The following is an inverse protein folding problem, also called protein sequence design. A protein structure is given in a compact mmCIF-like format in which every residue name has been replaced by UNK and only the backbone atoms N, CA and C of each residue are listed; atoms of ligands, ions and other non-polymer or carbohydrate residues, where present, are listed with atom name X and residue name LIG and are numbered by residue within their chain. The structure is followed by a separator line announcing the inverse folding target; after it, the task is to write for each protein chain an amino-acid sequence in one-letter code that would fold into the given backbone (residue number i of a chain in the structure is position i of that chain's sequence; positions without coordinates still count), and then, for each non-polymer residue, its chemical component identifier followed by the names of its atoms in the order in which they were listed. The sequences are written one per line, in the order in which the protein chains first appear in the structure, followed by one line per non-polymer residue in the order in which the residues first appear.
data_IF_153850935427
#
_entry.id   IF_153850935427
#
_cell.length_a   1.000
_cell.length_b   1.000
_cell.length_c   1.000
_cell.angle_alpha   90.00
_cell.angle_beta   90.00
_cell.angle_gamma   90.00
#
_symmetry.space_group_name_H-M   'P 1'
#
loop_
_entity.id
_entity.type
_entity.pdbx_description
1 polymer ?
#
# COMPACT_ATOMS: atom_id res chain seq x y z
N UNK A 1 -2.78 6.25 49.47
CA UNK A 1 -1.64 6.30 49.04
C UNK A 1 -1.16 4.80 48.55
N UNK A 2 -0.83 4.33 47.28
CA UNK A 2 -0.41 2.93 46.43
C UNK A 2 0.47 2.02 47.30
N UNK A 3 0.21 1.09 47.68
CA UNK A 3 1.14 0.24 48.00
C UNK A 3 1.89 -0.34 47.63
N UNK A 4 3.28 -0.32 48.48
CA UNK A 4 4.63 -0.98 48.16
C UNK A 4 4.57 -1.94 47.50
N UNK A 5 3.77 -2.76 47.41
CA UNK A 5 3.20 -4.36 46.42
C UNK A 5 2.82 -3.25 45.28
N UNK A 6 1.90 -2.37 45.42
CA UNK A 6 1.30 -2.08 43.98
C UNK A 6 2.25 -1.63 43.16
N UNK A 7 3.17 -0.86 43.67
CA UNK A 7 4.51 -0.13 43.14
C UNK A 7 5.00 -1.00 42.48
N UNK A 8 5.67 -2.01 42.92
CA UNK A 8 6.65 -3.37 43.09
C UNK A 8 5.99 -4.10 41.49
N UNK A 9 4.88 -4.44 41.65
CA UNK A 9 3.98 -5.10 40.61
C UNK A 9 3.39 -4.61 39.33
N UNK A 10 3.85 -2.83 39.28
CA UNK A 10 3.50 -1.90 38.28
C UNK A 10 5.09 -1.89 37.23
N UNK A 11 6.06 -2.21 38.32
CA UNK A 11 7.17 -2.07 37.79
C UNK A 11 7.57 -2.81 37.04
N UNK A 12 7.25 -4.41 37.51
CA UNK A 12 7.19 -5.86 36.93
C UNK A 12 6.55 -5.71 35.60
N UNK A 13 5.50 -5.26 35.87
CA UNK A 13 4.39 -5.23 34.56
C UNK A 13 5.01 -4.52 33.23
N UNK A 14 5.53 -3.08 33.56
CA UNK A 14 6.18 -2.84 32.79
C UNK A 14 7.20 -2.46 32.60
N UNK A 15 8.57 -3.62 32.96
CA UNK A 15 9.47 -4.49 32.58
C UNK A 15 9.21 -5.11 31.60
N UNK A 16 8.43 -6.24 31.83
CA UNK A 16 7.66 -7.03 31.11
C UNK A 16 7.36 -6.46 29.95
N UNK A 17 6.14 -5.86 29.70
CA UNK A 17 5.59 -4.88 28.48
C UNK A 17 7.26 -4.53 28.01
N UNK A 18 8.00 -3.70 27.91
CA UNK A 18 9.38 -2.95 27.96
C UNK A 18 9.89 -4.47 26.93
N UNK A 19 10.13 -5.73 27.79
CA UNK A 19 10.97 -6.68 27.03
C UNK A 19 10.08 -6.89 25.51
N UNK A 20 8.61 -7.29 25.58
CA UNK A 20 7.70 -7.68 24.73
C UNK A 20 8.13 -6.31 23.30
N UNK A 21 7.58 -5.32 23.40
CA UNK A 21 7.84 -4.14 22.76
C UNK A 21 9.37 -4.21 22.10
N UNK A 22 10.45 -4.28 22.72
CA UNK A 22 11.80 -4.51 22.08
C UNK A 22 11.97 -5.46 21.24
N UNK A 23 11.12 -6.85 21.35
CA UNK A 23 11.58 -7.78 20.84
C UNK A 23 10.65 -7.74 19.23
N UNK A 24 9.42 -6.76 19.67
CA UNK A 24 8.75 -6.63 18.51
C UNK A 24 9.41 -5.43 17.43
N UNK A 25 9.93 -4.58 18.08
CA UNK A 25 10.84 -3.51 17.50
C UNK A 25 12.12 -4.58 16.72
N UNK A 26 12.88 -5.15 17.03
CA UNK A 26 13.43 -6.11 16.34
C UNK A 26 12.98 -6.78 15.16
N UNK A 27 11.88 -7.39 15.29
CA UNK A 27 11.31 -8.13 14.48
C UNK A 27 10.56 -6.98 13.11
N UNK A 28 9.93 -5.99 13.26
CA UNK A 28 9.64 -5.27 12.49
C UNK A 28 11.12 -4.18 12.30
N UNK A 29 12.05 -4.43 12.53
CA UNK A 29 13.21 -3.59 12.02
C UNK A 29 13.72 -4.64 10.92
N UNK A 30 14.16 -6.18 10.94
CA UNK A 30 14.02 -7.18 10.33
C UNK A 30 13.19 -6.90 9.05
N UNK A 31 12.31 -6.78 9.17
CA UNK A 31 11.36 -7.04 7.94
C UNK A 31 11.29 -5.64 7.26
N UNK A 32 12.07 -4.30 7.77
CA UNK A 32 11.75 -3.46 7.11
C UNK A 32 13.49 -3.43 6.67
N UNK A 33 13.98 -3.83 6.68
CA UNK A 33 15.32 -3.86 5.99
C UNK A 33 15.51 -4.97 4.70
N UNK A 34 14.33 -5.81 5.19
CA UNK A 34 14.09 -7.14 3.72
C UNK A 34 13.40 -6.32 3.16
N UNK A 35 12.28 -5.67 2.91
CA UNK A 35 11.80 -4.41 2.55
C UNK A 35 12.97 -4.04 1.49
N UNK A 36 13.80 -2.80 1.95
CA UNK A 36 14.41 -2.04 1.79
C UNK A 36 15.05 -2.69 0.37
N UNK A 37 15.96 -3.81 0.86
CA UNK A 37 17.17 -4.47 -0.41
C UNK A 37 16.19 -5.14 -1.34
N UNK A 38 14.81 -5.16 -1.03
CA UNK A 38 13.56 -6.18 -2.71
C UNK A 38 13.84 -4.65 -3.09
N UNK A 39 13.46 -3.38 -2.43
CA UNK A 39 13.14 -2.02 -3.38
C UNK A 39 14.73 -1.53 -3.99
N UNK A 40 15.50 -1.67 -3.43
CA UNK A 40 17.38 -1.24 -3.56
C UNK A 40 17.05 -1.95 -5.21
N UNK A 41 16.96 -3.65 -5.31
CA UNK A 41 17.68 -4.67 -5.86
C UNK A 41 16.50 -4.01 -7.68
N UNK A 42 15.25 -3.82 -7.03
CA UNK A 42 14.19 -3.76 -8.32
C UNK A 42 14.23 -2.13 -8.99
N UNK A 43 14.87 -1.27 -7.94
CA UNK A 43 14.68 0.21 -8.50
C UNK A 43 15.74 0.00 -9.87
N UNK A 44 16.74 -0.10 -10.13
CA UNK A 44 17.72 -0.42 -11.28
C UNK A 44 17.06 -0.88 -12.46
N UNK A 45 16.24 -1.79 -11.65
CA UNK A 45 15.33 -2.53 -13.51
C UNK A 45 14.23 -1.85 -13.78
N UNK A 46 13.10 -1.00 -12.73
CA UNK A 46 12.62 -0.09 -13.00
C UNK A 46 12.79 0.88 -14.10
N UNK A 47 14.49 1.84 -13.86
CA UNK A 47 14.64 3.17 -13.99
C UNK A 47 14.90 1.97 -15.49
N UNK A 48 15.70 1.40 -15.84
CA UNK A 48 16.16 0.77 -17.23
C UNK A 48 14.71 0.42 -18.20
N UNK A 49 13.78 -0.13 -17.60
CA UNK A 49 12.64 -0.29 -18.68
C UNK A 49 11.78 0.80 -18.82
N UNK A 50 11.45 2.31 -17.65
CA UNK A 50 11.06 3.51 -18.34
C UNK A 50 12.13 4.06 -18.87
N UNK A 51 13.17 4.04 -19.52
CA UNK A 51 14.38 4.51 -20.36
C UNK A 51 14.09 3.63 -21.70
N UNK A 52 13.97 2.27 -21.73
CA UNK A 52 13.78 1.84 -23.01
C UNK A 52 11.89 2.14 -23.33
N UNK A 53 11.23 2.35 -22.76
CA UNK A 53 9.46 2.91 -22.94
C UNK A 53 10.15 4.05 -23.23
N UNK A 54 10.82 4.90 -23.00
CA UNK A 54 10.80 6.46 -23.54
C UNK A 54 11.64 6.63 -25.00
N UNK A 55 12.33 5.61 -24.91
CA UNK A 55 13.09 5.56 -26.06
C UNK A 55 12.44 4.36 -27.33
N UNK A 56 11.76 3.77 -27.06
CA UNK A 56 10.45 3.58 -27.89
C UNK A 56 9.37 4.45 -28.37
N UNK A 57 9.25 5.10 -27.34
CA UNK A 57 8.02 6.17 -27.90
C UNK A 57 8.70 7.40 -28.56
N UNK A 58 9.85 7.51 -28.94
CA UNK A 58 10.34 8.70 -29.19
C UNK A 58 11.04 8.27 -30.54
N UNK A 59 11.53 6.91 -31.25
CA UNK A 59 12.01 6.40 -32.30
C UNK A 59 10.80 5.86 -33.05
N UNK A 60 9.79 5.44 -32.43
CA UNK A 60 8.59 5.09 -33.29
C UNK A 60 7.81 5.96 -33.52
N UNK A 61 7.69 6.44 -34.78
CA UNK A 61 6.92 7.20 -35.78
C UNK A 61 5.43 6.67 -36.00
N UNK A 62 5.44 5.62 -35.90
CA UNK A 62 3.64 5.07 -35.50
C UNK A 62 3.68 3.96 -34.25
N UNK A 63 4.40 4.45 -33.09
CA UNK A 63 3.68 3.12 -32.11
C UNK A 63 2.54 3.87 -31.70
N UNK A 64 1.37 3.16 -32.34
CA UNK A 64 0.30 3.20 -31.79
C UNK A 64 -0.14 2.18 -30.85
N UNK A 65 -0.47 2.54 -29.76
CA UNK A 65 -0.75 1.79 -28.29
C UNK A 65 -1.91 2.15 -27.61
N UNK A 66 -3.08 1.90 -27.59
CA UNK A 66 -4.12 2.13 -26.21
C UNK A 66 -3.58 3.14 -25.20
N UNK A 67 -2.26 2.76 -24.70
CA UNK A 67 -1.61 3.30 -23.61
C UNK A 67 -1.01 5.04 -23.80
N UNK A 68 -0.69 5.34 -25.24
CA UNK A 68 -0.36 6.03 -25.44
C UNK A 68 -1.16 7.13 -26.06
N UNK A 69 -3.00 6.75 -26.33
CA UNK A 69 -3.92 7.74 -26.97
C UNK A 69 -4.27 8.58 -25.71
N UNK A 70 -4.33 9.84 -26.45
CA UNK A 70 -4.89 10.80 -25.89
C UNK A 70 -6.22 10.94 -25.97
N UNK A 71 -6.98 10.90 -24.43
CA UNK A 71 -8.78 10.87 -24.65
C UNK A 71 -9.47 11.40 -23.42
N UNK A 72 -10.93 11.72 -23.54
CA UNK A 72 -11.23 12.21 -22.65
C UNK A 72 -11.25 11.25 -21.35
N UNK A 73 -10.93 11.72 -19.76
CA UNK A 73 -11.17 10.59 -18.76
C UNK A 73 -12.63 10.51 -18.50
N UNK A 74 -13.06 9.27 -18.52
CA UNK A 74 -14.36 9.25 -18.19
C UNK A 74 -14.52 8.16 -16.78
N UNK A 75 -12.98 7.24 -16.86
CA UNK A 75 -13.18 6.73 -15.29
C UNK A 75 -12.29 6.94 -14.99
N UNK A 76 -11.45 6.75 -13.47
CA UNK A 76 -10.71 7.03 -12.85
C UNK A 76 -10.37 5.57 -11.68
N UNK A 77 -9.15 4.91 -12.17
CA UNK A 77 -9.02 4.06 -11.20
C UNK A 77 -7.95 4.33 -9.92
N UNK A 78 -8.19 4.19 -9.05
CA UNK A 78 -7.89 4.67 -7.75
C UNK A 78 -7.31 3.67 -6.57
N UNK A 79 -5.87 3.08 -6.76
CA UNK A 79 -5.14 1.83 -6.33
C UNK A 79 -4.77 2.39 -5.02
N UNK A 80 -4.94 1.92 -3.80
CA UNK A 80 -4.83 3.11 -2.58
C UNK A 80 -4.31 1.69 -1.60
N UNK A 81 -3.15 2.32 -1.10
CA UNK A 81 -1.90 1.11 -0.30
C UNK A 81 -1.90 1.52 1.17
N UNK A 82 -2.64 0.27 1.85
CA UNK A 82 -2.59 0.18 3.46
C UNK A 82 -2.06 -0.94 3.99
N UNK A 83 -1.57 -0.15 5.42
CA UNK A 83 -1.00 -2.20 5.89
C UNK A 83 -2.33 -3.17 6.32
N UNK A 84 -1.77 -4.37 6.73
CA UNK A 84 -2.88 -5.25 6.90
C UNK A 84 -2.95 -5.72 8.30
N UNK A 85 -1.96 -4.68 8.84
CA UNK A 85 -1.99 -4.91 10.50
C UNK A 85 -1.98 -3.47 11.06
N UNK A 86 -2.12 -3.29 12.72
CA UNK A 86 -2.12 -2.01 13.44
C UNK A 86 -0.61 -1.80 13.78
N UNK A 87 -0.31 -0.88 14.45
CA UNK A 87 0.71 -0.26 15.05
C UNK A 87 1.86 0.37 14.60
N UNK A 88 1.05 1.04 13.36
CA UNK A 88 1.61 1.59 12.50
C UNK A 88 1.59 3.90 12.78
N UNK A 89 1.39 4.11 13.85
CA UNK A 89 1.08 5.38 14.09
C UNK A 89 0.08 5.92 13.21
N UNK A 90 -0.34 6.85 13.28
CA UNK A 90 -0.94 7.63 11.95
C UNK A 90 -0.92 6.99 10.50
N UNK A 91 -0.20 6.39 10.04
CA UNK A 91 0.12 5.97 8.80
C UNK A 91 -1.27 5.68 7.66
N UNK A 92 -1.77 4.75 8.03
CA UNK A 92 -3.37 4.24 8.29
C UNK A 92 -4.11 5.45 7.92
N UNK A 93 -4.56 6.14 9.18
CA UNK A 93 -5.46 7.20 9.40
C UNK A 93 -5.03 8.34 8.13
N UNK A 94 -4.11 8.88 8.06
CA UNK A 94 -3.54 9.73 6.89
C UNK A 94 -3.93 8.90 5.48
N UNK A 95 -3.69 7.85 5.31
CA UNK A 95 -4.13 7.26 4.20
C UNK A 95 -5.52 7.05 3.86
N UNK A 96 -6.46 7.06 4.57
CA UNK A 96 -7.79 6.59 4.56
C UNK A 96 -8.27 8.13 4.64
N UNK A 97 -7.51 8.94 5.04
CA UNK A 97 -7.75 10.67 4.89
C UNK A 97 -7.64 11.01 3.40
N UNK A 98 -6.38 11.15 2.79
CA UNK A 98 -6.13 11.43 1.80
C UNK A 98 -7.21 10.33 0.74
N UNK A 99 -7.29 9.27 0.46
CA UNK A 99 -8.40 8.81 -0.51
C UNK A 99 -9.54 9.12 -0.57
N UNK A 100 -10.51 9.56 0.51
CA UNK A 100 -11.27 10.18 0.98
C UNK A 100 -10.97 11.53 -0.13
N UNK A 101 -9.79 12.15 0.32
CA UNK A 101 -10.25 13.49 -0.16
C UNK A 101 -9.98 13.24 -1.94
N UNK A 102 -9.16 12.61 -2.37
CA UNK A 102 -8.90 12.20 -3.78
C UNK A 102 -10.11 11.73 -3.95
N UNK A 103 -11.43 10.83 -3.66
CA UNK A 103 -12.57 10.65 -4.20
C UNK A 103 -13.27 11.30 -4.29
N UNK A 104 -13.49 12.58 -3.25
CA UNK A 104 -14.04 13.73 -3.61
C UNK A 104 -13.80 14.56 -4.72
N UNK A 105 -12.47 14.52 -4.92
CA UNK A 105 -11.91 15.27 -6.05
C UNK A 105 -12.52 14.68 -7.35
N UNK A 106 -12.43 13.65 -7.18
CA UNK A 106 -13.23 12.98 -8.80
C UNK A 106 -14.37 12.75 -8.69
N UNK A 107 -15.15 13.61 -8.04
CA UNK A 107 -16.52 13.62 -7.60
C UNK A 107 -17.67 13.91 -9.03
N UNK A 108 -18.66 12.78 -9.56
CA UNK A 108 -18.51 12.90 -11.45
C UNK A 108 -17.80 12.13 -12.26
N UNK A 109 -16.77 11.41 -12.03
CA UNK A 109 -15.78 10.51 -13.18
C UNK A 109 -16.92 8.71 -11.77
N UNK A 110 -16.74 8.16 -13.02
CA UNK A 110 -16.77 6.48 -13.18
C UNK A 110 -15.58 6.09 -11.96
N UNK A 111 -15.45 5.81 -10.80
CA UNK A 111 -14.24 5.71 -9.66
C UNK A 111 -14.29 4.42 -9.49
N UNK A 112 -13.45 3.40 -9.94
CA UNK A 112 -13.11 2.26 -9.73
C UNK A 112 -11.83 2.20 -8.73
N UNK A 113 -11.91 1.76 -7.03
CA UNK A 113 -11.01 1.40 -6.04
C UNK A 113 -10.35 0.52 -5.94
N UNK A 114 -9.15 0.52 -6.05
CA UNK A 114 -8.63 -0.72 -5.64
C UNK A 114 -7.91 -1.08 -4.38
N UNK A 115 -8.23 -1.67 -3.63
CA UNK A 115 -7.78 -1.12 -2.34
C UNK A 115 -6.61 -2.49 -1.76
N UNK A 116 -5.25 -1.98 -1.85
CA UNK A 116 -4.53 -2.52 -1.52
C UNK A 116 -3.84 -3.16 -0.06
N UNK A 117 -4.77 -3.70 0.94
CA UNK A 117 -4.30 -3.95 2.55
C UNK A 117 -5.12 -3.87 3.36
N UNK A 118 -5.37 -4.36 4.34
CA UNK A 118 -7.06 -4.92 4.83
C UNK A 118 -7.46 -3.71 5.80
N UNK A 119 -6.76 -2.61 5.99
CA UNK A 119 -6.94 -1.86 7.02
C UNK A 119 -7.78 -0.73 6.17
N UNK A 120 -7.09 -0.08 4.72
CA UNK A 120 -8.15 0.35 3.85
C UNK A 120 -9.46 -0.03 3.55
N UNK A 121 -9.18 -1.47 2.97
CA UNK A 121 -10.15 -1.97 2.76
C UNK A 121 -11.36 -2.20 3.42
N UNK A 122 -11.31 -2.40 4.55
CA UNK A 122 -12.51 -2.34 6.05
C UNK A 122 -12.71 -1.32 6.19
N UNK A 123 -11.71 -0.16 5.70
CA UNK A 123 -12.49 1.55 6.36
C UNK A 123 -13.31 1.96 5.14
N UNK A 124 -13.14 1.41 4.33
CA UNK A 124 -13.45 1.91 3.09
C UNK A 124 -15.17 1.28 2.59
N UNK A 125 -14.93 0.16 3.01
CA UNK A 125 -16.67 -1.14 2.78
C UNK A 125 -17.43 -0.23 4.18
N UNK A 126 -16.71 -0.31 5.33
CA UNK A 126 -17.79 0.40 6.66
C UNK A 126 -18.53 1.71 6.23
N UNK A 127 -17.87 2.37 4.95
CA UNK A 127 -18.61 3.54 4.81
C UNK A 127 -19.19 3.52 3.10
N UNK A 128 -19.33 2.40 3.23
CA UNK A 128 -20.28 2.07 1.73
C UNK A 128 -19.63 2.32 0.51
N UNK A 129 -18.19 2.63 -0.03
CA UNK A 129 -17.78 3.08 -0.87
C UNK A 129 -17.92 1.61 -1.94
N UNK A 130 -17.89 1.46 -3.01
CA UNK A 130 -17.85 -0.20 -3.91
C UNK A 130 -16.64 -0.20 -4.02
N UNK A 131 -15.62 -1.19 -3.46
CA UNK A 131 -14.59 -1.36 -3.83
C UNK A 131 -14.63 -2.57 -5.02
N UNK A 132 -13.22 -2.89 -5.63
CA UNK A 132 -13.14 -4.01 -6.51
C UNK A 132 -12.24 -4.73 -5.76
N UNK A 133 -12.69 -6.20 -5.95
CA UNK A 133 -12.04 -7.45 -5.89
C UNK A 133 -10.05 -7.28 -6.00
N UNK A 134 -9.71 -7.30 -4.91
CA UNK A 134 -8.24 -7.35 -5.18
C UNK A 134 -7.90 -8.86 -4.13
N UNK A 135 -7.10 -9.31 -4.74
CA UNK A 135 -6.17 -10.49 -3.90
C UNK A 135 -6.01 -9.99 -2.35
N UNK A 136 -6.90 -10.40 -1.42
CA UNK A 136 -6.92 -9.87 0.01
C UNK A 136 -5.18 -10.23 0.48
N UNK A 137 -4.40 -11.08 0.22
CA UNK A 137 -3.39 -11.93 0.49
C UNK A 137 -1.88 -11.32 -0.63
N UNK A 138 -1.69 -10.14 -0.41
CA UNK A 138 -0.85 -9.37 -0.92
C UNK A 138 0.08 -9.82 0.51
N UNK A 139 1.01 -10.94 0.33
CA UNK A 139 2.04 -11.45 1.39
C UNK A 139 3.23 -10.85 0.82
N UNK A 140 3.93 -11.04 1.76
CA UNK A 140 5.28 -10.55 2.01
C UNK A 140 6.07 -11.28 0.71
N UNK A 141 6.15 -11.86 0.61
CA UNK A 141 6.43 -11.93 -1.13
C UNK A 141 5.65 -11.88 -1.92
N UNK A 142 5.74 -10.55 -2.75
CA UNK A 142 4.96 -10.34 -3.67
C UNK A 142 5.48 -11.21 -5.27
N UNK A 143 4.70 -11.80 -5.12
CA UNK A 143 5.15 -12.99 -6.92
C UNK A 143 4.93 -12.04 -8.22
N UNK A 144 5.56 -12.41 -9.30
CA UNK A 144 5.45 -12.03 -10.45
C UNK A 144 4.17 -12.20 -11.27
N UNK A 145 3.10 -13.06 -10.70
CA UNK A 145 2.10 -13.66 -10.99
C UNK A 145 1.19 -12.87 -10.53
N UNK A 146 1.45 -12.32 -9.11
CA UNK A 146 0.45 -11.06 -8.32
C UNK A 146 0.47 -9.87 -8.90
N UNK A 147 1.67 -9.50 -9.28
CA UNK A 147 1.69 -8.30 -10.12
C UNK A 147 1.48 -8.06 -11.30
N UNK A 148 1.26 -9.35 -11.97
CA UNK A 148 0.42 -9.41 -13.29
C UNK A 148 -0.68 -9.49 -13.93
N UNK A 149 -1.10 -10.10 -12.68
CA UNK A 149 -3.24 -10.01 -12.68
C UNK A 149 -3.37 -8.61 -11.90
N UNK A 150 -2.29 -7.73 -10.98
CA UNK A 150 -2.96 -6.49 -10.95
C UNK A 150 -2.98 -5.88 -12.06
N UNK A 151 -1.72 -5.70 -12.48
CA UNK A 151 -1.80 -4.89 -13.93
C UNK A 151 -2.63 -5.42 -14.93
N UNK A 152 -2.61 -6.59 -15.31
CA UNK A 152 -4.10 -7.08 -16.15
C UNK A 152 -5.51 -6.32 -15.69
N UNK A 153 -5.70 -6.39 -14.22
CA UNK A 153 -6.91 -5.76 -14.29
C UNK A 153 -6.52 -4.42 -14.29
N UNK A 154 -5.93 -3.40 -14.23
CA UNK A 154 -5.90 -2.08 -14.31
C UNK A 154 -5.31 -1.95 -15.70
N UNK A 155 -5.42 -2.72 -16.36
CA UNK A 155 -5.41 -2.30 -18.30
C UNK A 155 -6.49 -2.90 -19.15
N UNK A 156 -7.46 -3.42 -18.34
CA UNK A 156 -8.77 -3.56 -18.81
C UNK A 156 -10.08 -2.72 -18.65
#
# INVERSE_FOLDING_TARGET
MASLKEIKNRITSVQGTQKITSAMKMVASAKLHKGQRLIENALPYQRKMEEMLAHVQLGANDFDSPFSEVRDVKKVAIVIFSSNTGLCGTFNANVIKQAKELIAEYKGMEILIYPVGKKIAKALAKEGYPLQEMSEEWEPEVSPSTTNQLASQLMN
#
